data_IF_403226649277
#
_entry.id   IF_403226649277
#
_cell.length_a   1.000
_cell.length_b   1.000
_cell.length_c   1.000
_cell.angle_alpha   90.00
_cell.angle_beta   90.00
_cell.angle_gamma   90.00
#
_symmetry.space_group_name_H-M   'P 1'
#
loop_
_entity.id
_entity.type
_entity.pdbx_description
1 polymer ?
#
# COMPACT_ATOMS: atom_id res chain seq x y z
N UNK A 1 -9.84 44.81 17.18
CA UNK A 1 -9.04 44.73 18.43
C UNK A 1 -9.82 43.44 19.29
N UNK A 2 -9.45 42.53 18.93
CA UNK A 2 -10.33 41.18 19.32
C UNK A 2 -8.89 40.24 20.25
N UNK A 3 -8.88 40.67 21.41
CA UNK A 3 -7.85 39.94 22.02
C UNK A 3 -8.40 38.23 22.63
N UNK A 4 -7.88 37.63 21.43
CA UNK A 4 -8.00 36.19 22.06
C UNK A 4 -7.05 35.65 23.13
N UNK A 5 -7.82 35.38 24.81
CA UNK A 5 -7.00 34.88 25.64
C UNK A 5 -6.21 33.87 25.26
N UNK A 6 -5.58 33.92 26.67
CA UNK A 6 -4.54 33.01 26.66
C UNK A 6 -4.03 31.84 27.05
N UNK A 7 -5.48 31.22 27.45
CA UNK A 7 -5.21 29.61 28.11
C UNK A 7 -5.37 28.69 26.84
N UNK A 8 -5.79 28.99 25.68
CA UNK A 8 -5.89 28.01 24.34
C UNK A 8 -4.26 28.41 23.81
N UNK A 9 -3.81 28.55 23.96
CA UNK A 9 -2.31 28.03 23.20
C UNK A 9 -1.32 27.04 24.09
N UNK A 10 -1.69 27.38 25.48
CA UNK A 10 -0.95 26.36 26.30
C UNK A 10 -1.33 25.05 25.55
N UNK A 11 -2.66 24.82 25.95
CA UNK A 11 -3.25 23.39 25.09
C UNK A 11 -2.80 22.67 24.14
N UNK A 12 -2.94 23.81 22.90
CA UNK A 12 -2.42 23.35 21.71
C UNK A 12 -0.32 23.02 21.85
N UNK A 13 0.57 23.37 22.70
CA UNK A 13 1.67 23.57 22.89
C UNK A 13 1.78 22.38 23.57
N UNK A 14 1.42 21.77 24.24
CA UNK A 14 1.13 20.30 25.20
C UNK A 14 0.90 18.98 24.47
N UNK A 15 -0.58 19.22 23.62
CA UNK A 15 -0.84 18.18 22.62
C UNK A 15 0.55 18.20 21.22
N UNK A 16 1.11 18.89 20.75
CA UNK A 16 1.99 18.90 20.00
C UNK A 16 3.39 18.54 20.29
N UNK A 17 3.80 18.81 22.12
CA UNK A 17 4.92 18.11 22.65
C UNK A 17 4.90 16.80 22.92
N UNK A 18 3.50 16.07 22.87
CA UNK A 18 3.04 14.75 23.15
C UNK A 18 3.55 13.55 22.28
N UNK A 19 2.98 14.20 20.96
CA UNK A 19 3.02 13.34 19.75
C UNK A 19 4.70 13.51 18.88
N UNK A 20 5.54 14.34 19.50
CA UNK A 20 6.89 14.48 19.15
C UNK A 20 8.08 13.37 20.05
N UNK A 21 6.92 13.09 21.06
CA UNK A 21 7.89 12.64 22.24
C UNK A 21 7.70 10.90 22.24
N UNK A 22 6.22 10.40 21.12
CA UNK A 22 5.81 9.87 20.87
C UNK A 22 6.66 8.82 19.93
N UNK A 23 6.47 9.67 18.88
CA UNK A 23 7.52 9.51 17.65
C UNK A 23 8.68 9.24 17.89
N UNK A 24 9.75 9.95 18.61
CA UNK A 24 10.96 9.68 19.31
C UNK A 24 11.19 8.38 20.02
N UNK A 25 9.85 7.84 20.53
CA UNK A 25 9.97 6.53 21.20
C UNK A 25 10.33 5.27 20.50
N UNK A 26 9.55 5.47 18.88
CA UNK A 26 9.67 4.34 17.65
C UNK A 26 11.26 3.77 17.15
N UNK A 27 12.24 5.00 17.44
CA UNK A 27 13.20 5.32 16.48
C UNK A 27 14.57 4.68 17.37
N UNK A 28 14.27 4.79 18.48
CA UNK A 28 15.47 4.96 19.83
C UNK A 28 15.20 3.08 19.84
N UNK A 29 14.20 2.13 19.66
CA UNK A 29 14.05 1.04 20.04
C UNK A 29 15.59 0.07 19.96
N UNK A 30 16.51 -0.39 20.66
CA UNK A 30 17.59 -0.89 20.17
C UNK A 30 17.47 -2.20 19.77
N UNK A 31 18.55 -2.88 18.63
CA UNK A 31 18.21 -4.76 18.36
C UNK A 31 18.18 -5.00 19.54
N UNK A 32 17.02 -5.95 19.76
CA UNK A 32 17.27 -7.44 20.70
C UNK A 32 17.33 -8.28 19.90
N UNK A 33 18.64 -8.79 20.24
CA UNK A 33 19.10 -10.18 19.49
C UNK A 33 18.40 -11.28 20.41
N UNK A 34 18.92 -12.13 19.60
CA UNK A 34 18.74 -13.44 20.15
C UNK A 34 17.50 -14.17 20.98
N UNK A 35 16.54 -15.01 20.08
CA UNK A 35 17.07 -16.29 20.52
C UNK A 35 16.77 -17.34 19.31
N UNK A 36 17.57 -18.54 18.86
CA UNK A 36 17.35 -19.80 18.19
C UNK A 36 16.58 -20.73 18.45
N UNK A 37 15.31 -21.25 17.86
CA UNK A 37 15.25 -22.69 17.73
C UNK A 37 15.14 -22.74 16.48
N UNK A 38 15.83 -24.10 15.69
CA UNK A 38 15.49 -25.23 14.94
C UNK A 38 14.74 -25.58 14.55
N UNK A 39 14.88 -25.61 13.32
CA UNK A 39 14.05 -26.55 12.42
C UNK A 39 12.78 -27.34 12.31
N UNK A 40 12.61 -26.96 11.52
CA UNK A 40 11.08 -27.87 10.60
C UNK A 40 10.93 -27.73 9.17
N UNK A 41 11.30 -28.90 8.52
CA UNK A 41 11.00 -29.18 7.04
C UNK A 41 10.00 -28.76 6.32
N UNK A 42 9.50 -29.09 5.56
CA UNK A 42 8.26 -28.24 4.52
C UNK A 42 7.01 -29.32 4.78
N UNK A 43 6.63 -28.63 5.88
CA UNK A 43 5.11 -28.98 6.48
C UNK A 43 4.10 -28.92 4.84
N UNK A 44 4.00 -29.24 3.77
CA UNK A 44 2.95 -29.31 3.03
C UNK A 44 1.58 -29.79 3.68
N UNK A 45 0.89 -28.75 4.19
CA UNK A 45 -0.79 -29.12 4.39
C UNK A 45 -1.71 -27.83 4.34
N UNK A 46 -2.06 -27.87 2.85
CA UNK A 46 -3.53 -27.10 2.83
C UNK A 46 -4.20 -25.99 3.90
N UNK A 47 -4.23 -25.04 2.64
CA UNK A 47 -5.55 -24.08 2.51
C UNK A 47 -5.82 -23.59 3.66
N UNK A 48 -5.66 -22.48 4.06
CA UNK A 48 -6.14 -21.18 4.50
C UNK A 48 -5.05 -19.79 4.87
N UNK A 49 -4.19 -19.58 3.79
CA UNK A 49 -2.87 -18.54 4.37
C UNK A 49 -3.84 -17.26 3.85
N UNK A 50 -4.92 -16.85 3.89
CA UNK A 50 -5.53 -15.53 3.87
C UNK A 50 -4.37 -14.60 5.56
N UNK A 51 -4.12 -12.96 4.94
CA UNK A 51 -3.99 -12.81 6.36
C UNK A 51 -4.76 -12.95 7.86
N UNK A 52 -5.96 -12.72 7.53
CA UNK A 52 -6.83 -13.09 8.55
C UNK A 52 -6.50 -13.95 9.52
N UNK A 53 -6.14 -15.46 9.29
CA UNK A 53 -5.68 -16.30 9.70
C UNK A 53 -4.01 -16.24 9.97
N UNK A 54 -2.88 -15.67 9.57
CA UNK A 54 -1.93 -15.41 9.81
C UNK A 54 -1.87 -14.41 11.14
N UNK A 55 -2.77 -13.57 11.27
CA UNK A 55 -2.89 -12.19 11.97
C UNK A 55 -3.58 -12.58 13.35
N UNK A 56 -4.57 -13.39 13.27
CA UNK A 56 -4.93 -14.13 14.29
C UNK A 56 -6.07 -12.52 14.69
N UNK A 57 -6.61 -12.28 13.31
CA UNK A 57 -7.37 -10.33 13.97
C UNK A 57 -6.76 -9.49 14.21
N UNK A 58 -5.70 -9.26 14.61
CA UNK A 58 -4.89 -8.29 14.29
C UNK A 58 -5.06 -7.47 13.29
N UNK A 59 -5.91 -5.90 13.40
CA UNK A 59 -5.95 -5.22 12.19
C UNK A 59 -4.81 -4.66 11.88
N UNK A 60 -3.54 -3.86 12.71
CA UNK A 60 -2.32 -3.45 12.13
C UNK A 60 -1.36 -4.33 11.03
N UNK A 61 -1.45 -5.79 11.38
CA UNK A 61 -0.77 -7.28 11.10
C UNK A 61 -2.05 -7.39 9.89
N UNK A 62 -3.19 -7.28 9.80
CA UNK A 62 -3.52 -7.74 8.49
C UNK A 62 -3.33 -6.65 7.15
N UNK A 63 -3.46 -5.09 7.59
CA UNK A 63 -3.10 -3.91 6.34
C UNK A 63 -1.82 -4.67 6.54
N UNK A 64 -0.50 -4.77 6.98
CA UNK A 64 0.78 -5.06 6.80
C UNK A 64 1.20 -6.14 6.00
N UNK A 65 0.13 -7.09 6.33
CA UNK A 65 0.11 -8.67 5.49
C UNK A 65 -0.03 -8.31 4.19
N UNK A 66 -1.16 -7.68 4.10
CA UNK A 66 -2.07 -7.53 2.74
C UNK A 66 -0.95 -6.71 2.15
N UNK A 67 -0.67 -5.48 2.45
CA UNK A 67 0.62 -4.31 1.83
C UNK A 67 1.57 -5.41 0.72
N UNK A 68 1.99 -6.53 2.20
CA UNK A 68 3.36 -7.78 1.36
C UNK A 68 3.24 -8.36 0.37
N UNK A 69 1.17 -8.61 0.40
CA UNK A 69 0.74 -10.23 -0.37
C UNK A 69 0.81 -8.88 -2.13
N UNK A 70 0.23 -7.72 -1.84
CA UNK A 70 0.03 -6.82 -3.05
C UNK A 70 1.58 -6.56 -3.56
N UNK A 71 2.57 -6.10 -2.89
CA UNK A 71 3.65 -5.95 -3.23
C UNK A 71 4.43 -7.44 -4.07
N UNK A 72 4.40 -8.17 -3.49
CA UNK A 72 4.79 -9.50 -4.22
C UNK A 72 4.12 -10.07 -5.07
N UNK A 73 2.49 -9.63 -5.18
CA UNK A 73 2.01 -9.93 -6.49
C UNK A 73 2.53 -8.98 -7.66
N UNK A 74 2.53 -7.77 -7.26
CA UNK A 74 2.96 -7.01 -8.11
C UNK A 74 4.59 -7.16 -8.66
N UNK A 75 5.18 -7.49 -7.83
CA UNK A 75 6.51 -7.59 -8.30
C UNK A 75 6.46 -8.89 -8.83
N UNK A 76 5.75 -10.20 -8.63
CA UNK A 76 5.81 -11.38 -9.66
C UNK A 76 5.20 -11.58 -10.34
N UNK A 77 4.52 -10.58 -10.80
CA UNK A 77 3.28 -10.60 -12.07
C UNK A 77 2.24 -11.66 -11.83
N UNK A 78 2.20 -11.75 -10.56
CA UNK A 78 1.00 -13.10 -10.13
C UNK A 78 -0.46 -12.53 -9.79
N UNK A 79 -0.74 -12.13 -10.92
CA UNK A 79 -3.05 -11.95 -9.97
C UNK A 79 -3.10 -12.88 -9.01
N UNK A 80 -2.94 -14.42 -8.99
CA UNK A 80 -3.07 -15.17 -8.09
C UNK A 80 -2.96 -14.98 -6.65
N UNK A 81 -2.16 -14.54 -6.23
CA UNK A 81 -1.32 -13.90 -4.98
C UNK A 81 -2.75 -13.23 -4.09
N UNK A 82 -3.18 -11.98 -4.65
CA UNK A 82 -4.49 -11.08 -4.78
C UNK A 82 -5.30 -12.30 -4.11
N UNK A 83 -5.71 -13.44 -4.00
CA UNK A 83 -6.36 -14.09 -3.71
C UNK A 83 -6.24 -14.39 -2.18
N UNK A 84 -4.62 -14.01 -1.68
CA UNK A 84 -4.49 -14.51 -0.35
C UNK A 84 -4.97 -12.97 0.56
N UNK A 85 -5.74 -12.23 0.10
CA UNK A 85 -6.22 -10.75 0.36
C UNK A 85 -7.88 -11.02 1.11
N UNK A 86 -7.89 -11.48 2.16
CA UNK A 86 -9.92 -11.44 1.97
C UNK A 86 -10.38 -10.48 2.52
N UNK A 87 -10.17 -8.98 2.72
CA UNK A 87 -10.55 -7.95 2.45
C UNK A 87 -10.65 -7.49 1.05
N UNK A 88 -12.29 -7.36 0.54
CA UNK A 88 -12.72 -7.00 -1.03
C UNK A 88 -12.25 -6.20 -1.12
N UNK A 89 -12.28 -4.86 -0.81
CA UNK A 89 -11.73 -3.61 -1.16
C UNK A 89 -10.32 -3.46 -1.47
N UNK A 90 -9.66 -4.27 -0.55
CA UNK A 90 -7.89 -4.20 -1.16
C UNK A 90 -7.47 -5.48 -1.84
N UNK A 91 -8.30 -6.76 -1.87
CA UNK A 91 -7.98 -7.49 -2.96
C UNK A 91 -8.60 -7.14 -3.99
N UNK A 92 -9.68 -6.28 -4.77
CA UNK A 92 -9.73 -5.41 -5.61
C UNK A 92 -8.52 -4.53 -5.89
N UNK A 93 -8.25 -4.01 -5.22
CA UNK A 93 -6.69 -3.07 -5.60
C UNK A 93 -5.47 -3.42 -6.15
N UNK A 94 -5.69 -4.57 -4.87
CA UNK A 94 -4.32 -5.46 -5.75
C UNK A 94 -4.57 -6.54 -6.86
N UNK A 95 -5.73 -6.66 -7.38
CA UNK A 95 -6.36 -7.19 -8.38
C UNK A 95 -6.31 -6.28 -10.00
N UNK A 96 -6.14 -4.75 -9.70
CA UNK A 96 -6.23 -3.61 -10.59
C UNK A 96 -4.85 -2.95 -10.51
N UNK A 97 -3.72 -3.08 -9.33
CA UNK A 97 -2.26 -2.73 -9.74
C UNK A 97 -1.63 -3.61 -10.21
N UNK A 98 -2.08 -5.11 -9.66
CA UNK A 98 -0.95 -6.67 -10.78
C UNK A 98 -1.94 -5.93 -11.93
N UNK A 99 -3.48 -6.28 -12.66
CA UNK A 99 -3.15 -5.86 -13.63
C UNK A 99 -2.96 -4.97 -14.12
N UNK A 100 -3.04 -4.09 -14.40
CA UNK A 100 -2.16 -2.92 -14.92
C UNK A 100 -0.57 -2.51 -15.19
N UNK A 101 0.00 -4.01 -14.17
CA UNK A 101 1.79 -4.29 -14.32
C UNK A 101 1.56 -5.11 -15.44
N UNK A 102 0.57 -6.14 -15.87
CA UNK A 102 0.89 -7.23 -16.63
C UNK A 102 0.49 -6.99 -17.77
N UNK A 103 -0.90 -6.10 -17.79
CA UNK A 103 -1.14 -5.40 -19.29
C UNK A 103 -0.21 -4.62 -20.24
N UNK A 104 -0.33 -5.50 -21.43
CA UNK A 104 1.07 -5.10 -22.43
C UNK A 104 0.00 -3.68 -23.47
N UNK A 105 -0.97 -3.79 -23.41
CA UNK A 105 -1.82 -2.90 -24.07
C UNK A 105 -2.83 -2.54 -23.19
N UNK A 106 -3.65 -1.14 -24.17
CA UNK A 106 -4.95 -0.65 -23.09
C UNK A 106 -6.27 -1.77 -23.08
N UNK A 107 -6.25 -2.73 -24.34
CA UNK A 107 -7.03 -3.56 -24.57
C UNK A 107 -7.25 -4.82 -23.36
N UNK A 108 -6.10 -4.90 -22.81
CA UNK A 108 -5.90 -6.54 -21.38
C UNK A 108 -6.53 -5.50 -20.29
N UNK A 109 -6.85 -4.00 -20.21
CA UNK A 109 -7.71 -3.06 -19.26
C UNK A 109 -8.99 -3.60 -19.68
N UNK A 110 -9.62 -4.04 -20.60
CA UNK A 110 -11.07 -3.95 -21.03
C UNK A 110 -11.78 -2.48 -20.80
N UNK A 111 -12.40 -2.60 -19.55
CA UNK A 111 -13.61 -1.41 -19.77
C UNK A 111 -13.04 -0.82 -18.28
N UNK A 112 -12.34 -1.15 -17.37
CA UNK A 112 -11.76 -1.01 -16.15
C UNK A 112 -10.80 0.48 -16.47
N UNK A 113 -11.49 1.82 -15.86
CA UNK A 113 -10.44 3.20 -16.26
C UNK A 113 -9.75 3.11 -14.99
N UNK A 114 -9.59 2.40 -14.00
CA UNK A 114 -8.59 2.82 -13.28
C UNK A 114 -7.74 2.13 -13.72
N UNK A 115 -7.29 0.75 -14.20
CA UNK A 115 -6.64 0.04 -14.76
C UNK A 115 -5.90 0.82 -16.03
N UNK A 116 -6.54 0.93 -16.86
CA UNK A 116 -6.45 1.83 -17.91
C UNK A 116 -5.52 3.19 -17.74
N UNK A 117 -5.56 3.86 -16.96
CA UNK A 117 -5.39 5.39 -16.04
C UNK A 117 -4.11 4.74 -15.40
N UNK A 118 -3.78 3.67 -14.96
CA UNK A 118 -2.84 3.53 -14.05
C UNK A 118 -1.82 2.49 -15.44
N UNK A 119 -2.24 2.10 -16.49
CA UNK A 119 -1.15 1.58 -17.14
C UNK A 119 -0.94 2.75 -18.24
N UNK A 120 -1.22 3.94 -18.46
CA UNK A 120 -1.08 5.31 -18.86
C UNK A 120 0.36 5.88 -18.19
N UNK A 121 -0.01 5.62 -16.64
CA UNK A 121 0.98 6.31 -16.09
C UNK A 121 2.11 5.71 -15.94
N UNK A 122 1.78 4.14 -15.97
CA UNK A 122 3.12 3.25 -16.15
C UNK A 122 4.28 3.05 -17.70
N UNK A 123 3.23 3.41 -18.51
CA UNK A 123 3.94 3.45 -19.81
C UNK A 123 4.45 4.95 -19.97
N UNK A 124 3.69 6.19 -19.32
CA UNK A 124 4.65 7.15 -19.38
C UNK A 124 5.96 7.24 -18.89
N UNK A 125 6.42 6.50 -17.68
CA UNK A 125 7.45 6.03 -16.96
C UNK A 125 8.26 5.64 -17.82
N UNK A 126 7.99 4.15 -17.87
CA UNK A 126 9.18 3.47 -18.67
C UNK A 126 9.17 3.77 -20.05
N UNK A 127 8.37 4.64 -20.87
CA UNK A 127 8.82 5.23 -22.00
C UNK A 127 9.36 6.57 -22.01
N UNK A 128 9.17 6.79 -20.61
CA UNK A 128 9.59 8.70 -20.65
C UNK A 128 8.97 9.75 -21.50
N UNK A 129 7.86 9.28 -21.48
CA UNK A 129 6.83 9.79 -22.76
C UNK A 129 5.71 10.38 -22.12
N UNK A 130 5.43 11.86 -21.91
CA UNK A 130 4.29 12.27 -21.06
C UNK A 130 3.17 12.87 -21.98
N UNK A 131 2.88 11.84 -22.86
CA UNK A 131 2.06 12.10 -24.07
C UNK A 131 0.84 11.25 -23.08
N UNK A 132 1.62 10.21 -22.97
CA UNK A 132 0.62 9.13 -22.23
C UNK A 132 -0.63 9.80 -21.12
N UNK A 133 0.01 10.46 -20.36
CA UNK A 133 -0.33 11.04 -19.23
C UNK A 133 -1.81 12.29 -19.99
N UNK A 134 -2.17 12.12 -21.25
CA UNK A 134 -3.35 13.05 -21.39
C UNK A 134 -4.62 11.94 -21.95
N UNK A 135 -4.17 10.62 -21.75
CA UNK A 135 -5.53 9.53 -21.96
C UNK A 135 -5.45 9.23 -20.35
N UNK A 136 -5.22 10.15 -19.77
CA UNK A 136 -5.70 9.54 -18.22
C UNK A 136 -6.71 10.50 -17.66
N UNK A 137 -8.19 9.93 -17.92
CA UNK A 137 -9.24 10.32 -17.54
C UNK A 137 -9.41 10.51 -16.00
N UNK A 138 -9.03 10.12 -14.97
CA UNK A 138 -8.80 10.82 -13.61
C UNK A 138 -7.96 11.84 -13.43
N UNK A 139 -8.01 13.13 -13.37
CA UNK A 139 -7.60 14.52 -12.97
C UNK A 139 -6.07 14.38 -11.96
N UNK A 140 -6.65 13.84 -10.82
CA UNK A 140 -5.55 13.50 -9.66
C UNK A 140 -4.59 12.48 -10.06
N UNK A 141 -4.37 11.46 -10.76
CA UNK A 141 -3.90 10.56 -11.72
C UNK A 141 -3.09 11.67 -13.17
N UNK A 142 -3.78 11.80 -13.49
CA UNK A 142 -3.32 13.02 -14.41
C UNK A 142 -2.44 13.96 -14.00
N UNK A 143 -2.21 14.67 -12.84
CA UNK A 143 -1.47 15.30 -12.10
C UNK A 143 0.13 14.75 -11.68
N UNK A 144 -0.53 13.51 -10.83
CA UNK A 144 0.81 12.47 -10.63
C UNK A 144 1.29 12.47 -12.11
N UNK A 145 0.91 12.01 -13.34
CA UNK A 145 1.49 11.61 -14.58
C UNK A 145 2.47 12.95 -14.52
N UNK A 146 1.98 13.69 -15.07
CA UNK A 146 2.48 15.17 -15.21
C UNK A 146 3.63 15.39 -14.36
N UNK A 147 3.79 15.31 -12.74
CA UNK A 147 4.97 15.69 -12.28
C UNK A 147 5.61 14.71 -11.65
N UNK A 148 5.41 13.09 -11.90
CA UNK A 148 6.58 12.24 -12.11
C UNK A 148 7.44 12.39 -12.41
#
# INVERSE_FOLDING_TARGET
MIAINTPVKIIIGVAVLFVVLVIFSIFNAPPSQDDAIQASEPSQTVQDSSCISRCNGNSACITSCNFIIQNEAARSKDIKKCNEINDKEDKAECTMVVSSIIAETIDDCGNDIQCKDRLYLIQSLIKNDKSYCDNIASQESKEVCLNA
#
